data_IF_374942846608
#
_entry.id   IF_374942846608
#
_cell.length_a   1.000
_cell.length_b   1.000
_cell.length_c   1.000
_cell.angle_alpha   90.00
_cell.angle_beta   90.00
_cell.angle_gamma   90.00
#
_symmetry.space_group_name_H-M   'P 1'
#
loop_
_entity.id
_entity.type
_entity.pdbx_description
1 polymer ?
#
# COMPACT_ATOMS: atom_id res chain seq x y z
N UNK A 1 25.37 -20.44 15.23
CA UNK A 1 24.11 -20.82 15.63
C UNK A 1 23.33 -20.15 14.65
N UNK A 2 22.36 -20.21 13.61
CA UNK A 2 21.87 -19.31 13.09
C UNK A 2 20.76 -18.92 13.56
N UNK A 3 20.56 -17.50 14.33
CA UNK A 3 19.27 -16.56 14.44
C UNK A 3 18.25 -17.53 12.97
N UNK A 4 17.12 -17.83 13.39
CA UNK A 4 16.34 -18.01 12.03
C UNK A 4 15.45 -16.68 12.75
N UNK A 5 15.25 -15.65 11.68
CA UNK A 5 14.45 -14.32 11.61
C UNK A 5 13.33 -14.68 12.07
N UNK A 6 12.17 -14.60 12.68
CA UNK A 6 10.95 -14.90 13.10
C UNK A 6 10.47 -13.96 11.70
N UNK A 7 9.90 -14.45 10.64
CA UNK A 7 8.93 -13.99 9.75
C UNK A 7 8.14 -13.62 10.48
N UNK A 8 6.82 -12.12 9.77
CA UNK A 8 5.94 -11.70 10.18
C UNK A 8 5.13 -11.35 9.15
N UNK A 9 3.77 -11.58 9.08
CA UNK A 9 2.81 -11.32 7.98
C UNK A 9 2.96 -9.68 7.99
N UNK A 10 2.37 -8.99 6.79
CA UNK A 10 2.14 -7.70 6.84
C UNK A 10 0.73 -7.66 6.20
N UNK A 11 0.17 -6.18 6.50
CA UNK A 11 -0.78 -5.24 5.72
C UNK A 11 0.07 -4.66 4.88
N UNK A 12 -1.01 -5.04 3.57
CA UNK A 12 -0.32 -4.39 2.82
C UNK A 12 -0.69 -2.82 2.20
N UNK A 13 -0.91 -1.61 2.04
CA UNK A 13 -2.03 -0.90 1.38
C UNK A 13 -1.36 0.28 0.31
N UNK A 14 -2.66 0.29 -0.65
CA UNK A 14 -2.24 1.08 -1.61
C UNK A 14 -2.48 2.56 -0.93
N UNK A 15 -1.83 3.74 -0.99
CA UNK A 15 -2.03 4.66 -0.51
C UNK A 15 -3.39 5.57 -1.22
N UNK A 16 -3.69 6.22 -2.65
CA UNK A 16 -4.63 6.78 -2.86
C UNK A 16 -5.35 5.35 -3.44
N UNK A 17 -6.83 5.94 -2.85
CA UNK A 17 -8.37 5.10 -2.83
C UNK A 17 -8.19 4.30 -2.03
N UNK A 18 -7.40 4.06 -0.76
CA UNK A 18 -7.77 2.88 0.17
C UNK A 18 -6.72 3.78 1.80
N UNK A 19 -5.74 4.51 1.53
CA UNK A 19 -5.68 5.80 2.75
C UNK A 19 -6.13 6.67 2.80
N UNK A 20 -6.16 7.31 1.80
CA UNK A 20 -6.62 8.93 1.51
C UNK A 20 -7.64 8.88 0.44
N UNK A 21 -8.50 9.90 0.09
CA UNK A 21 -9.45 9.77 -0.90
C UNK A 21 -8.70 9.92 -2.04
N UNK A 22 -8.96 9.38 -3.18
CA UNK A 22 -8.16 9.89 -4.55
C UNK A 22 -8.65 11.05 -5.33
N UNK A 23 -7.58 11.80 -5.14
CA UNK A 23 -8.00 13.48 -5.92
C UNK A 23 -7.11 13.39 -7.06
N UNK A 24 -6.99 12.62 -7.96
CA UNK A 24 -6.30 12.74 -8.95
C UNK A 24 -4.60 13.54 -8.97
N UNK A 25 -3.49 12.53 -8.76
CA UNK A 25 -2.23 12.95 -8.81
C UNK A 25 -1.99 13.81 -7.30
N UNK A 26 -2.85 13.49 -6.21
CA UNK A 26 -2.69 14.44 -4.87
C UNK A 26 -1.47 14.23 -4.18
N UNK A 27 -0.77 15.16 -4.20
CA UNK A 27 0.60 15.63 -3.50
C UNK A 27 0.52 17.13 -2.18
N UNK A 28 -0.19 17.58 -2.27
CA UNK A 28 -0.43 18.62 -0.89
C UNK A 28 -0.94 18.01 0.11
N UNK A 29 -0.55 18.06 1.52
CA UNK A 29 -1.20 18.25 2.95
C UNK A 29 -2.07 18.68 2.64
N UNK A 30 -2.85 19.95 2.84
CA UNK A 30 -3.75 20.34 2.54
C UNK A 30 -4.57 19.56 1.78
N UNK A 31 -4.44 18.81 0.34
CA UNK A 31 -5.77 18.04 0.09
C UNK A 31 -5.98 16.59 0.60
N UNK A 32 -5.17 16.27 1.29
CA UNK A 32 -5.32 14.45 2.36
C UNK A 32 -6.44 14.58 3.08
N UNK A 33 -6.94 14.06 2.50
CA UNK A 33 -8.19 13.58 3.41
C UNK A 33 -8.08 11.71 3.54
N UNK A 34 -7.93 11.68 4.75
CA UNK A 34 -7.61 10.28 5.68
C UNK A 34 -9.32 8.87 4.96
N UNK A 35 -9.23 8.00 4.89
CA UNK A 35 -10.28 7.24 4.73
C UNK A 35 -11.16 6.82 5.65
N UNK A 36 -12.77 6.96 6.07
CA UNK A 36 -12.99 6.61 7.15
C UNK A 36 -12.49 4.66 7.41
N UNK A 37 -12.28 4.49 8.80
CA UNK A 37 -11.45 2.97 9.15
C UNK A 37 -10.22 2.86 8.49
N UNK A 38 -9.56 3.68 8.28
CA UNK A 38 -8.49 2.92 7.65
C UNK A 38 -7.20 3.10 9.25
N UNK A 39 -7.09 4.18 10.26
CA UNK A 39 -6.86 3.46 11.11
C UNK A 39 -7.25 2.40 12.25
N UNK A 40 -8.42 2.22 12.25
CA UNK A 40 -8.96 1.42 12.89
C UNK A 40 -8.27 -0.04 12.24
N UNK A 41 -8.31 -0.32 11.07
CA UNK A 41 -7.96 -1.25 10.37
C UNK A 41 -6.39 -1.64 10.36
N UNK A 42 -5.03 -0.74 10.47
CA UNK A 42 -4.25 -0.85 10.73
C UNK A 42 -3.85 -1.29 12.26
N UNK A 43 -4.72 -0.66 13.40
CA UNK A 43 -4.14 -0.66 14.56
C UNK A 43 -5.05 -2.53 15.11
N UNK A 44 -6.06 -2.88 14.65
CA UNK A 44 -6.52 -4.36 14.73
C UNK A 44 -5.32 -5.05 14.07
N UNK A 45 -4.80 -5.01 13.05
CA UNK A 45 -3.64 -6.11 12.38
C UNK A 45 -2.43 -5.95 13.39
N UNK A 46 -1.93 -4.57 13.56
CA UNK A 46 -0.76 -4.25 14.34
C UNK A 46 -0.54 -4.91 15.62
N UNK A 47 -1.81 -5.25 16.00
CA UNK A 47 -2.11 -5.97 17.41
C UNK A 47 -2.05 -6.96 17.45
N UNK A 48 -1.98 -7.85 16.19
CA UNK A 48 -2.46 -8.94 15.68
C UNK A 48 -0.83 -9.23 15.46
N UNK A 49 0.07 -8.63 15.49
CA UNK A 49 1.83 -8.72 15.10
C UNK A 49 2.02 -8.21 13.35
N UNK A 50 1.21 -8.19 12.81
CA UNK A 50 0.82 -7.89 11.34
C UNK A 50 2.04 -5.98 11.01
N UNK A 51 3.19 -6.47 10.06
CA UNK A 51 3.48 -4.92 9.65
C UNK A 51 2.63 -4.18 9.02
N UNK A 52 2.69 -2.79 8.86
CA UNK A 52 2.19 -2.30 7.67
C UNK A 52 3.21 -1.71 7.09
N UNK A 53 2.70 -1.58 5.76
CA UNK A 53 3.68 -1.88 4.48
C UNK A 53 2.55 -0.85 3.65
N UNK A 54 3.05 0.13 3.00
CA UNK A 54 3.05 1.26 2.22
C UNK A 54 3.06 1.14 0.91
N UNK A 55 2.20 0.53 -0.18
CA UNK A 55 3.10 0.38 -1.34
C UNK A 55 2.23 1.15 -2.58
N UNK A 56 2.33 2.18 -3.54
CA UNK A 56 1.93 3.27 -4.55
C UNK A 56 2.43 3.37 -5.22
N UNK A 57 1.75 3.49 -6.28
CA UNK A 57 2.36 3.99 -8.01
C UNK A 57 2.21 5.38 -7.57
N UNK A 58 3.16 6.00 -8.21
CA UNK A 58 3.06 7.62 -8.20
C UNK A 58 3.85 8.00 -9.47
N UNK A 59 3.08 7.57 -10.12
CA UNK A 59 3.23 8.49 -11.65
C UNK A 59 3.39 9.78 -11.84
N UNK A 60 3.03 10.61 -10.88
CA UNK A 60 2.93 11.75 -10.80
C UNK A 60 4.12 12.59 -11.29
N UNK A 61 4.81 12.08 -10.58
CA UNK A 61 6.71 11.83 -10.34
C UNK A 61 7.19 12.07 -11.91
N UNK A 62 7.18 11.28 -12.31
CA UNK A 62 7.62 11.22 -14.18
C UNK A 62 6.96 11.89 -15.03
N UNK A 63 6.05 12.59 -14.74
CA UNK A 63 4.81 13.21 -15.53
C UNK A 63 5.12 14.72 -14.94
N UNK A 64 6.02 14.99 -14.46
CA UNK A 64 6.47 16.21 -13.62
C UNK A 64 5.24 17.39 -12.61
N UNK A 65 4.53 16.34 -12.32
CA UNK A 65 3.29 17.16 -11.39
C UNK A 65 3.65 17.56 -10.27
N UNK A 66 4.80 16.87 -10.00
CA UNK A 66 4.88 17.09 -8.29
C UNK A 66 6.81 16.25 -8.22
N UNK A 67 7.35 16.70 -7.22
CA UNK A 67 8.64 16.22 -7.44
C UNK A 67 8.94 15.46 -6.46
N UNK A 68 9.74 14.59 -6.12
CA UNK A 68 10.04 13.53 -5.49
C UNK A 68 10.24 14.15 -3.66
N UNK A 69 11.04 15.52 -3.78
CA UNK A 69 10.86 16.01 -2.50
C UNK A 69 9.23 16.57 -1.97
N UNK A 70 8.82 16.91 -2.93
CA UNK A 70 7.14 17.14 -2.21
C UNK A 70 6.18 15.75 -1.79
N UNK A 71 6.60 14.92 -2.97
CA UNK A 71 6.10 13.11 -2.25
C UNK A 71 6.65 12.94 -1.22
N UNK A 72 7.78 13.01 -0.31
CA UNK A 72 8.83 12.78 0.59
C UNK A 72 7.93 13.43 2.07
N UNK A 73 8.08 15.04 1.48
CA UNK A 73 7.37 15.64 2.57
C UNK A 73 5.77 15.35 2.81
N UNK A 74 4.92 14.92 2.08
CA UNK A 74 3.56 14.66 2.03
C UNK A 74 3.69 12.81 2.88
N UNK A 75 4.70 12.47 2.29
CA UNK A 75 4.88 10.50 3.02
C UNK A 75 5.40 10.74 4.46
N UNK A 76 6.13 11.90 4.79
CA UNK A 76 6.66 11.48 6.63
C UNK A 76 5.04 12.35 6.97
N UNK A 77 4.61 13.50 6.69
CA UNK A 77 3.19 13.75 7.61
C UNK A 77 2.45 12.78 7.95
N UNK A 78 1.87 12.03 6.14
CA UNK A 78 1.03 11.03 6.95
C UNK A 78 1.84 9.82 7.30
N UNK A 79 3.06 9.58 7.46
CA UNK A 79 3.36 8.38 8.89
C UNK A 79 3.33 9.09 10.24
N UNK A 80 3.52 10.72 10.47
CA UNK A 80 3.53 10.88 11.59
C UNK A 80 2.03 10.96 12.22
N UNK A 81 1.11 11.20 10.65
CA UNK A 81 -0.37 11.11 11.66
C UNK A 81 -0.92 9.65 11.96
N UNK A 82 -0.03 9.04 11.25
CA UNK A 82 -0.73 7.22 12.09
C UNK A 82 -0.06 7.25 13.21
N UNK A 83 1.08 7.75 13.43
CA UNK A 83 1.69 7.72 14.80
C UNK A 83 1.00 8.25 15.94
N UNK A 84 0.45 9.30 15.84
CA UNK A 84 -0.71 10.04 16.75
C UNK A 84 -1.30 9.03 16.86
N UNK A 85 -1.87 8.48 15.67
CA UNK A 85 -3.46 7.64 15.99
C UNK A 85 -2.72 5.93 16.50
N UNK A 86 -1.76 5.95 17.03
CA UNK A 86 -1.26 4.69 17.61
C UNK A 86 -0.48 3.31 16.80
N UNK A 87 -0.50 3.76 15.35
CA UNK A 87 -0.05 2.92 14.10
C UNK A 87 1.59 3.26 13.68
N UNK A 88 2.36 2.37 13.78
CA UNK A 88 3.44 2.39 13.46
C UNK A 88 3.67 1.57 11.50
N UNK A 89 3.84 2.59 10.80
CA UNK A 89 4.09 2.41 9.48
C UNK A 89 5.66 2.16 9.50
N UNK A 90 5.41 0.48 9.23
CA UNK A 90 7.11 0.03 8.94
C UNK A 90 7.82 0.30 8.03
N UNK A 91 7.33 0.63 6.67
CA UNK A 91 8.18 1.51 5.38
C UNK A 91 6.82 1.66 4.44
N UNK A 92 7.30 2.58 3.57
CA UNK A 92 6.38 3.11 2.38
C UNK A 92 7.31 2.75 1.20
N UNK A 93 6.96 2.05 0.07
CA UNK A 93 7.53 1.94 -1.07
C UNK A 93 7.15 2.72 -2.22
N UNK A 94 7.42 3.72 -3.08
CA UNK A 94 6.84 4.21 -4.54
C UNK A 94 7.38 4.19 -5.34
N UNK A 95 6.70 3.79 -6.51
CA UNK A 95 7.40 3.77 -7.81
C UNK A 95 6.80 4.77 -8.64
N UNK A 96 7.77 6.20 -9.26
CA UNK A 96 7.89 7.13 -9.62
C UNK A 96 7.87 7.36 -11.11
N UNK A 97 7.21 6.01 -11.75
CA UNK A 97 8.00 5.55 -13.32
C UNK A 97 6.33 5.70 -13.85
N UNK A 98 6.32 6.07 -15.15
CA UNK A 98 5.69 5.50 -15.85
C UNK A 98 5.97 5.13 -17.20
N UNK A 99 5.38 4.05 -18.10
CA UNK A 99 6.07 3.20 -18.72
C UNK A 99 6.59 4.37 -20.38
N UNK A 100 6.10 4.78 -20.92
CA UNK A 100 6.06 6.11 -22.15
C UNK A 100 7.09 7.01 -21.38
N UNK A 101 7.21 7.39 -20.34
CA UNK A 101 8.21 8.72 -19.64
C UNK A 101 9.55 8.34 -19.44
N UNK A 102 9.02 7.15 -18.48
CA UNK A 102 10.83 7.08 -17.77
C UNK A 102 11.08 5.79 -18.04
N UNK A 103 10.03 4.53 -19.07
CA UNK A 103 10.51 3.25 -19.61
C UNK A 103 10.20 2.42 -18.15
N UNK A 104 10.05 1.18 -18.85
CA UNK A 104 9.50 -0.11 -18.32
C UNK A 104 10.40 0.15 -16.91
N UNK A 105 9.98 -0.47 -15.58
CA UNK A 105 10.47 -1.24 -14.57
C UNK A 105 9.79 -1.79 -14.10
N UNK A 106 10.85 -2.31 -12.93
CA UNK A 106 9.48 -4.00 -11.96
C UNK A 106 8.92 -3.35 -10.93
N UNK A 107 8.85 -2.12 -10.64
CA UNK A 107 8.44 -1.72 -9.55
C UNK A 107 6.74 -1.37 -9.70
N UNK A 108 6.68 -0.92 -10.75
CA UNK A 108 5.09 -0.18 -10.89
C UNK A 108 3.99 -1.56 -10.93
N UNK A 109 2.65 -1.24 -10.06
CA UNK A 109 1.97 -2.13 -10.16
C UNK A 109 1.28 -2.22 -11.63
N UNK A 110 1.09 -3.69 -12.27
CA UNK A 110 1.11 -4.79 -11.76
C UNK A 110 2.24 -5.71 -11.39
N UNK A 111 3.00 -4.95 -11.59
CA UNK A 111 4.70 -5.81 -11.14
C UNK A 111 4.78 -5.73 -10.02
N UNK A 112 5.24 -6.87 -9.22
CA UNK A 112 5.40 -7.19 -7.72
C UNK A 112 6.30 -6.37 -7.03
N UNK A 113 7.32 -6.22 -7.86
CA UNK A 113 8.66 -5.38 -7.55
C UNK A 113 8.94 -4.71 -6.15
N UNK A 114 7.94 -3.35 -5.63
CA UNK A 114 7.72 -3.27 -4.53
C UNK A 114 7.48 -4.39 -3.21
N UNK A 115 6.18 -5.22 -3.12
CA UNK A 115 6.14 -6.04 -2.29
C UNK A 115 6.97 -7.10 -2.10
N UNK A 116 7.87 -7.43 -3.57
CA UNK A 116 9.12 -8.67 -2.91
C UNK A 116 10.38 -7.89 -2.51
N UNK A 117 10.64 -6.63 -2.28
CA UNK A 117 11.50 -5.64 -2.01
C UNK A 117 11.36 -5.69 -0.43
N UNK A 118 9.94 -5.31 -0.38
CA UNK A 118 9.37 -5.15 1.52
C UNK A 118 9.30 -6.62 2.20
N UNK A 119 9.18 -7.80 1.19
CA UNK A 119 9.19 -8.71 1.94
C UNK A 119 10.95 -9.45 2.34
N UNK A 120 11.47 -9.56 1.23
CA UNK A 120 13.28 -9.72 1.34
C UNK A 120 13.76 -8.43 2.50
N UNK A 121 13.44 -7.22 2.81
CA UNK A 121 14.18 -6.35 4.21
C UNK A 121 13.46 -6.68 4.89
N UNK A 122 12.28 -6.91 5.13
CA UNK A 122 11.81 -7.13 6.79
C UNK A 122 11.45 -8.37 7.11
N UNK A 123 11.66 -9.80 6.32
CA UNK A 123 11.61 -11.17 6.25
C UNK A 123 10.09 -11.22 6.37
N UNK A 124 9.10 -11.15 5.60
CA UNK A 124 7.75 -11.16 5.87
C UNK A 124 6.99 -12.23 5.15
N UNK A 125 6.47 -12.89 5.54
CA UNK A 125 5.62 -14.32 5.46
C UNK A 125 4.44 -13.83 4.61
N UNK A 126 4.45 -13.62 3.23
CA UNK A 126 3.76 -13.04 1.94
C UNK A 126 2.85 -14.44 2.06
N UNK A 127 2.94 -15.15 2.20
CA UNK A 127 1.57 -16.33 2.52
C UNK A 127 0.21 -15.93 3.27
N UNK A 128 0.89 -15.90 4.46
CA UNK A 128 0.27 -14.85 5.97
C UNK A 128 0.26 -13.62 5.68
N UNK A 129 0.18 -12.96 4.56
CA UNK A 129 -0.18 -11.69 4.13
C UNK A 129 -1.45 -11.34 3.44
N UNK A 130 -1.86 -10.22 3.78
CA UNK A 130 -3.12 -9.15 3.02
C UNK A 130 -2.72 -8.25 2.45
N UNK A 131 -3.57 -8.20 0.96
CA UNK A 131 -2.86 -6.49 0.21
C UNK A 131 -4.66 -6.09 0.25
N UNK A 132 -4.81 -4.53 0.93
CA UNK A 132 -5.61 -4.06 0.15
C UNK A 132 -5.80 -3.15 -1.04
N UNK A 133 -6.25 -2.90 -1.73
CA UNK A 133 -6.07 -1.74 -3.16
C UNK A 133 -7.49 -1.59 -3.58
N UNK A 134 -7.60 -0.79 -4.50
CA UNK A 134 -8.36 0.40 -4.87
C UNK A 134 -8.35 -0.25 -6.41
N UNK A 135 -7.41 -0.89 -7.12
CA UNK A 135 -7.55 -1.25 -8.41
C UNK A 135 -7.04 -2.83 -8.64
N UNK A 136 -7.47 -3.23 -9.61
CA UNK A 136 -7.28 -4.69 -10.41
C UNK A 136 -5.66 -5.03 -9.87
N UNK A 137 -4.78 -3.89 -10.58
CA UNK A 137 -3.50 -3.92 -10.64
C UNK A 137 -3.16 -4.24 -9.08
N UNK A 138 -3.26 -3.69 -8.18
CA UNK A 138 -2.65 -3.85 -6.91
C UNK A 138 -3.28 -5.56 -6.68
N UNK A 139 -4.08 -6.04 -7.06
CA UNK A 139 -4.28 -7.22 -7.01
C UNK A 139 -3.80 -7.98 -7.64
N UNK A 140 -3.29 -7.81 -9.15
CA UNK A 140 -2.19 -8.70 -9.49
C UNK A 140 -1.01 -8.63 -9.11
N UNK A 141 -0.85 -7.47 -8.59
CA UNK A 141 0.57 -7.35 -8.18
C UNK A 141 0.78 -8.59 -6.73
N UNK A 142 -0.26 -8.17 -6.29
CA UNK A 142 -0.35 -9.31 -5.08
C UNK A 142 0.00 -10.53 -5.27
N UNK A 143 -0.88 -11.01 -5.96
CA UNK A 143 -0.68 -12.37 -6.68
C UNK A 143 0.48 -12.99 -7.02
N UNK A 144 0.72 -12.07 -7.92
CA UNK A 144 2.39 -12.39 -8.19
C UNK A 144 3.24 -12.48 -7.29
N UNK A 145 3.48 -11.73 -6.36
CA UNK A 145 4.38 -11.61 -5.14
C UNK A 145 3.88 -12.84 -4.16
N UNK A 146 3.11 -13.76 -4.48
CA UNK A 146 2.53 -14.92 -3.42
C UNK A 146 1.31 -14.42 -2.62
N UNK A 147 1.11 -13.54 -2.47
CA UNK A 147 0.08 -12.81 -1.31
C UNK A 147 -1.46 -13.69 -1.51
N UNK A 148 -1.72 -14.60 -1.32
CA UNK A 148 -3.28 -14.92 -1.20
C UNK A 148 -4.70 -14.12 -1.39
N UNK A 149 -4.37 -13.46 0.24
CA UNK A 149 -6.01 -13.04 0.90
C UNK A 149 -5.28 -11.31 -0.23
N UNK A 150 -6.78 -10.94 -0.36
CA UNK A 150 -6.51 -9.58 -1.48
C UNK A 150 -7.91 -9.24 -1.34
N UNK A 151 -8.00 -7.87 -1.17
CA UNK A 151 -9.64 -6.85 -1.17
C UNK A 151 -9.27 -5.86 -1.77
N UNK A 152 -10.19 -6.20 -2.57
CA UNK A 152 -10.29 -4.62 -4.00
C UNK A 152 -11.62 -3.75 -2.96
N UNK A 153 -11.15 -2.67 -2.71
CA UNK A 153 -12.08 -1.47 -2.03
C UNK A 153 -12.37 -0.28 -3.24
N UNK A 154 -13.34 -0.69 -3.81
CA UNK A 154 -14.36 0.10 -4.66
C UNK A 154 -15.65 -0.48 -4.93
N UNK A 155 -16.12 0.23 -4.27
CA UNK A 155 -17.83 0.44 -4.29
C UNK A 155 -18.56 -0.29 -5.76
N UNK A 156 -18.00 0.07 -7.00
CA UNK A 156 -18.22 -0.04 -8.13
C UNK A 156 -18.11 -1.20 -8.68
N UNK A 157 -17.14 -1.54 -8.45
CA UNK A 157 -16.26 -2.90 -8.96
C UNK A 157 -17.75 -4.16 -8.53
N UNK A 158 -17.48 -4.63 -9.70
CA UNK A 158 -18.16 -6.32 -9.84
C UNK A 158 -17.66 -7.25 -10.25
N UNK A 159 -16.79 -7.60 -10.45
CA UNK A 159 -15.63 -8.25 -10.95
C UNK A 159 -14.39 -7.81 -10.13
N UNK A 160 -13.53 -9.03 -10.11
CA UNK A 160 -12.19 -8.84 -9.05
C UNK A 160 -11.38 -10.22 -9.66
N UNK A 161 -10.55 -10.35 -9.44
CA UNK A 161 -9.62 -11.70 -8.93
C UNK A 161 -9.20 -12.08 -7.25
N UNK A 162 -9.33 -10.66 -6.56
CA UNK A 162 -9.62 -10.57 -4.99
C UNK A 162 -10.38 -11.76 -4.70
N UNK A 163 -9.60 -11.89 -3.29
CA UNK A 163 -10.68 -12.75 -2.09
C UNK A 163 -12.24 -11.94 -1.94
N UNK A 164 -12.13 -10.63 -1.92
CA UNK A 164 -13.59 -9.90 -2.06
C UNK A 164 -13.36 -8.59 -2.25
N UNK A 165 -14.42 -8.07 -2.97
CA UNK A 165 -14.94 -6.58 -3.10
C UNK A 165 -15.32 -6.04 -1.86
N UNK A 166 -14.65 -5.32 -1.10
CA UNK A 166 -15.31 -4.38 0.08
C UNK A 166 -15.79 -3.30 -0.40
N UNK A 167 -16.74 -2.39 0.12
CA UNK A 167 -16.66 -0.74 0.35
C UNK A 167 -16.92 -0.09 1.48
N UNK A 168 -16.56 -0.98 2.70
CA UNK A 168 -16.01 -0.06 4.06
C UNK A 168 -15.24 -1.40 4.29
N UNK A 169 -13.77 -0.22 4.42
CA UNK A 169 -12.63 -1.12 5.11
C UNK A 169 -12.71 -1.84 6.96
N UNK A 170 -13.90 -1.33 7.70
CA UNK A 170 -14.44 -1.83 8.47
C UNK A 170 -15.01 -3.28 8.28
N UNK A 171 -15.47 -3.58 7.17
CA UNK A 171 -15.06 -5.41 7.45
C UNK A 171 -14.34 -6.21 7.17
N UNK A 172 -12.97 -5.62 7.29
CA UNK A 172 -11.96 -6.55 7.46
C UNK A 172 -11.41 -6.55 8.99
N UNK A 173 -11.94 -5.95 10.03
CA UNK A 173 -12.26 -5.81 11.29
C UNK A 173 -12.73 -7.07 11.98
#
# INVERSE_FOLDING_TARGET
MSQTQETKPALFLDRDGVINIEKNYLHKIEDFEFIEGIFELCRHYQERGYLIIVVTNQSGIARGYYSEDEFQTLSRWMIAAFAKEGVEITALYHCPHHPDISGECSCRKPAPGMLLEAASKYNIDLKNSLLVGDSERDIIAAHRAGIRETYLFDSKASKSEATKIIDDLKELI
#
